data_IF_229217217049
#
_entry.id   IF_229217217049
#
_cell.length_a   1.000
_cell.length_b   1.000
_cell.length_c   1.000
_cell.angle_alpha   90.00
_cell.angle_beta   90.00
_cell.angle_gamma   90.00
#
_symmetry.space_group_name_H-M   'P 1'
#
loop_
_entity.id
_entity.type
_entity.pdbx_description
1 polymer ?
#
# COMPACT_ATOMS: atom_id res chain seq x y z
N UNK A 1 19.69 -53.34 35.61
CA UNK A 1 18.46 -53.33 34.57
C UNK A 1 17.17 -53.60 34.99
N UNK A 2 16.34 -52.42 35.72
CA UNK A 2 15.07 -52.37 35.69
C UNK A 2 14.51 -50.59 35.74
N UNK A 3 13.68 -50.29 34.81
CA UNK A 3 13.56 -49.09 34.71
C UNK A 3 12.90 -48.29 35.85
N UNK A 4 12.85 -47.19 36.42
CA UNK A 4 12.38 -46.40 36.68
C UNK A 4 12.41 -44.46 35.92
N UNK A 5 10.83 -44.36 35.08
CA UNK A 5 10.18 -43.20 34.47
C UNK A 5 9.36 -42.81 35.38
N UNK A 6 9.93 -41.59 35.98
CA UNK A 6 8.92 -40.65 37.03
C UNK A 6 9.03 -39.41 35.79
N UNK A 7 7.77 -38.91 35.67
CA UNK A 7 6.85 -38.09 35.99
C UNK A 7 7.75 -36.59 34.60
N UNK A 8 7.08 -36.55 33.31
CA UNK A 8 6.34 -34.72 33.04
C UNK A 8 7.05 -34.12 32.82
N UNK A 9 6.53 -33.35 31.41
CA UNK A 9 6.71 -31.96 31.25
C UNK A 9 6.31 -32.01 29.97
N UNK A 10 5.15 -31.22 30.02
CA UNK A 10 4.40 -30.35 28.66
C UNK A 10 5.72 -30.23 27.49
N UNK A 11 5.07 -30.24 26.25
CA UNK A 11 5.95 -29.56 25.20
C UNK A 11 5.57 -30.11 24.03
N UNK A 12 4.12 -29.41 23.48
CA UNK A 12 4.07 -29.99 22.00
C UNK A 12 4.60 -28.59 21.05
N UNK A 13 6.18 -29.50 20.83
CA UNK A 13 7.03 -28.59 20.00
C UNK A 13 6.63 -29.22 18.63
N UNK A 14 5.78 -28.72 17.43
CA UNK A 14 5.25 -29.06 16.35
C UNK A 14 6.65 -28.76 15.28
N UNK A 15 7.15 -29.62 15.05
CA UNK A 15 8.77 -29.13 14.60
C UNK A 15 7.74 -28.68 13.48
N UNK A 16 8.09 -27.32 13.11
CA UNK A 16 8.05 -26.56 11.86
C UNK A 16 8.58 -26.74 10.63
N UNK A 17 9.94 -27.44 10.66
CA UNK A 17 10.86 -27.77 9.90
C UNK A 17 10.24 -29.10 9.39
N UNK A 18 9.38 -29.92 9.46
CA UNK A 18 8.46 -30.82 8.72
C UNK A 18 7.15 -30.52 7.88
N UNK A 19 6.77 -29.34 8.16
CA UNK A 19 5.77 -28.26 6.60
C UNK A 19 6.24 -27.75 5.81
N UNK A 20 7.79 -27.06 6.23
CA UNK A 20 8.63 -26.32 5.01
C UNK A 20 9.29 -27.90 4.03
N UNK A 21 9.23 -28.79 4.66
CA UNK A 21 10.12 -29.59 3.63
C UNK A 21 9.16 -30.37 2.48
N UNK A 22 8.18 -30.30 3.11
CA UNK A 22 6.76 -30.46 1.67
C UNK A 22 6.39 -29.60 0.49
N UNK A 23 6.48 -28.30 0.59
CA UNK A 23 6.57 -27.46 -0.21
C UNK A 23 7.67 -27.38 -1.60
N UNK A 24 9.05 -27.80 -1.50
CA UNK A 24 9.67 -27.66 -1.76
C UNK A 24 10.59 -28.99 -2.98
N UNK A 25 9.67 -30.34 -3.06
CA UNK A 25 9.91 -31.33 -3.60
C UNK A 25 9.71 -31.03 -5.99
N UNK A 26 8.47 -29.87 -6.01
CA UNK A 26 8.59 -29.42 -7.06
C UNK A 26 8.65 -28.83 -8.47
N UNK A 27 9.73 -28.25 -7.65
CA UNK A 27 10.79 -27.33 -8.72
C UNK A 27 12.36 -28.18 -8.93
N UNK A 28 12.60 -29.33 -9.82
CA UNK A 28 13.79 -29.74 -10.15
C UNK A 28 13.40 -29.79 -11.33
N UNK A 29 13.81 -29.09 -12.24
CA UNK A 29 14.12 -28.48 -13.60
C UNK A 29 14.77 -26.95 -14.14
N UNK A 30 15.87 -26.78 -14.41
CA UNK A 30 16.57 -25.42 -14.23
C UNK A 30 16.92 -24.99 -13.18
N UNK A 31 18.20 -24.80 -13.24
CA UNK A 31 18.84 -24.01 -12.10
C UNK A 31 19.19 -22.91 -12.64
N UNK A 32 17.59 -22.19 -12.26
CA UNK A 32 17.93 -20.23 -12.41
C UNK A 32 18.57 -20.00 -11.07
N UNK A 33 19.21 -19.14 -11.23
CA UNK A 33 19.78 -18.16 -10.42
C UNK A 33 18.94 -17.12 -10.02
N UNK A 34 17.92 -17.08 -9.03
CA UNK A 34 17.26 -16.25 -8.56
C UNK A 34 18.79 -15.03 -7.97
N UNK A 35 19.16 -14.49 -8.63
CA UNK A 35 19.29 -12.90 -8.19
C UNK A 35 18.24 -12.55 -7.61
N UNK A 36 18.47 -11.96 -6.14
CA UNK A 36 17.13 -11.38 -5.96
C UNK A 36 17.33 -9.72 -6.39
N UNK A 37 16.07 -9.27 -7.41
CA UNK A 37 15.81 -8.09 -8.22
C UNK A 37 15.70 -7.56 -7.45
N UNK A 38 17.09 -6.68 -7.09
CA UNK A 38 17.42 -5.62 -6.39
C UNK A 38 15.75 -4.64 -6.34
N UNK A 39 15.47 -4.89 -5.37
CA UNK A 39 14.10 -4.06 -5.30
C UNK A 39 14.06 -2.79 -5.44
N UNK A 40 14.03 -1.76 -6.55
CA UNK A 40 14.61 -0.95 -6.84
C UNK A 40 13.80 0.38 -6.31
N UNK A 41 14.57 1.06 -4.93
CA UNK A 41 13.41 1.60 -4.20
C UNK A 41 13.13 2.97 -5.19
N UNK A 42 11.59 2.76 -5.80
CA UNK A 42 10.78 3.26 -6.62
C UNK A 42 10.33 4.78 -6.11
N UNK A 43 11.30 5.39 -5.94
CA UNK A 43 11.55 7.26 -5.38
C UNK A 43 9.60 7.56 -5.64
N UNK A 44 8.83 6.67 -4.20
CA UNK A 44 7.59 7.41 -4.60
C UNK A 44 7.62 8.76 -4.48
N UNK A 45 8.41 9.29 -3.59
CA UNK A 45 9.12 10.92 -4.03
C UNK A 45 8.82 11.94 -5.12
N UNK A 46 9.11 11.22 -5.88
CA UNK A 46 8.94 11.68 -7.24
C UNK A 46 8.17 11.60 -8.32
N UNK A 47 6.48 11.33 -7.55
CA UNK A 47 5.53 11.10 -8.29
C UNK A 47 4.59 11.73 -7.24
N UNK A 48 5.14 12.25 -5.95
CA UNK A 48 4.20 12.92 -4.89
C UNK A 48 3.77 14.67 -5.12
N UNK A 49 4.98 15.06 -5.96
CA UNK A 49 5.39 16.65 -6.41
C UNK A 49 3.86 16.86 -7.58
N UNK A 50 4.34 15.50 -8.50
CA UNK A 50 3.48 15.37 -9.64
C UNK A 50 2.12 15.37 -9.46
N UNK A 51 1.67 14.66 -8.59
CA UNK A 51 0.71 14.19 -7.99
C UNK A 51 -0.30 15.05 -7.21
N UNK A 52 0.51 15.92 -6.75
CA UNK A 52 0.23 17.10 -6.42
C UNK A 52 -0.50 18.44 -6.66
N UNK A 53 0.41 18.86 -8.06
CA UNK A 53 0.32 19.36 -9.15
C UNK A 53 -0.91 19.27 -9.69
N UNK A 54 -1.43 17.58 -10.23
CA UNK A 54 -2.63 17.38 -10.57
C UNK A 54 -3.37 17.63 -9.94
N UNK A 55 -3.65 16.99 -8.56
CA UNK A 55 -4.48 17.48 -7.65
C UNK A 55 -5.25 19.06 -7.71
N UNK A 56 -3.87 19.50 -7.82
CA UNK A 56 -4.37 21.39 -7.51
C UNK A 56 -5.32 21.52 -8.95
N UNK A 57 -4.60 21.70 -10.04
CA UNK A 57 -5.11 21.38 -11.15
C UNK A 57 -6.16 20.95 -11.72
N UNK A 58 -6.67 20.00 -11.08
CA UNK A 58 -8.15 19.78 -11.09
C UNK A 58 -8.94 20.24 -10.14
N UNK A 59 -8.86 20.79 -8.93
CA UNK A 59 -9.60 21.69 -8.10
C UNK A 59 -9.57 22.51 -8.64
N UNK A 60 -8.73 23.53 -9.33
CA UNK A 60 -9.12 24.79 -10.13
C UNK A 60 -9.40 24.58 -10.79
N UNK A 61 -9.86 23.25 -11.58
CA UNK A 61 -10.91 23.27 -13.03
C UNK A 61 -12.31 23.39 -12.32
N UNK A 62 -12.64 22.54 -11.40
CA UNK A 62 -13.78 22.72 -10.69
C UNK A 62 -13.83 23.50 -10.28
N UNK A 63 -13.32 24.39 -9.78
CA UNK A 63 -13.57 26.00 -9.16
C UNK A 63 -14.21 26.69 -10.13
N UNK A 64 -13.64 26.66 -11.31
CA UNK A 64 -13.41 27.53 -12.29
C UNK A 64 -14.92 26.85 -13.08
N UNK A 65 -15.36 25.38 -12.90
CA UNK A 65 -16.46 25.49 -13.27
C UNK A 65 -17.44 25.68 -12.15
N UNK A 66 -17.61 26.06 -10.99
CA UNK A 66 -18.48 26.01 -9.84
C UNK A 66 -19.21 27.75 -10.40
N UNK A 67 -17.90 28.50 -11.26
CA UNK A 67 -18.32 29.84 -11.06
C UNK A 67 -19.49 30.06 -12.45
N UNK A 68 -19.77 29.32 -12.95
CA UNK A 68 -20.47 29.22 -14.19
C UNK A 68 -22.11 28.57 -13.66
N UNK A 69 -22.92 29.58 -14.44
CA UNK A 69 -24.27 30.04 -13.51
C UNK A 69 -25.20 28.99 -14.19
N UNK A 70 -24.92 28.25 -15.16
CA UNK A 70 -25.84 27.23 -16.07
C UNK A 70 -25.90 25.81 -14.87
N UNK A 71 -25.46 25.74 -14.05
CA UNK A 71 -25.57 24.35 -13.33
C UNK A 71 -26.21 24.71 -12.53
N UNK A 72 -27.09 22.57 -12.91
CA UNK A 72 -28.35 22.71 -11.61
C UNK A 72 -27.61 22.69 -10.35
N UNK A 73 -28.59 22.94 -8.84
CA UNK A 73 -28.20 23.03 -7.86
C UNK A 73 -27.77 21.55 -7.47
N UNK A 74 -28.13 20.34 -7.86
CA UNK A 74 -27.26 19.09 -7.57
C UNK A 74 -26.26 18.82 -8.17
N UNK A 75 -26.20 18.98 -9.18
CA UNK A 75 -24.56 19.45 -9.86
C UNK A 75 -23.67 20.09 -9.19
N UNK A 76 -24.10 21.14 -8.94
CA UNK A 76 -23.43 21.86 -8.30
C UNK A 76 -23.01 21.27 -6.68
N UNK A 77 -23.73 20.70 -6.21
CA UNK A 77 -23.71 20.20 -4.33
C UNK A 77 -22.31 19.15 -4.77
N UNK A 78 -22.59 18.10 -5.74
CA UNK A 78 -21.65 16.69 -5.99
C UNK A 78 -20.42 17.63 -6.49
N UNK A 79 -20.16 18.98 -7.26
CA UNK A 79 -19.31 18.75 -7.54
C UNK A 79 -18.03 20.23 -6.74
N UNK A 80 -18.84 20.30 -5.63
CA UNK A 80 -18.59 20.99 -4.20
C UNK A 80 -17.72 20.38 -3.72
N UNK A 81 -18.29 19.01 -3.07
CA UNK A 81 -18.33 17.80 -2.36
C UNK A 81 -16.57 17.50 -3.07
N UNK A 82 -16.82 17.04 -4.40
CA UNK A 82 -15.37 16.78 -5.18
C UNK A 82 -14.56 17.89 -5.10
N UNK A 83 -14.55 18.94 -4.89
CA UNK A 83 -13.73 20.08 -4.72
C UNK A 83 -13.31 19.90 -3.59
N UNK A 84 -14.07 19.49 -2.44
CA UNK A 84 -13.17 19.57 -0.71
C UNK A 84 -12.79 18.43 -0.72
N UNK A 85 -12.94 17.49 -1.11
CA UNK A 85 -12.08 16.40 -1.33
C UNK A 85 -11.06 16.11 -1.71
N UNK A 86 -10.26 17.21 -2.70
CA UNK A 86 -9.55 17.34 -4.16
C UNK A 86 -8.36 18.33 -2.64
N UNK A 87 -9.20 19.25 -1.80
CA UNK A 87 -8.53 20.21 -1.15
C UNK A 87 -8.20 19.44 0.11
N UNK A 88 -8.77 18.70 0.98
CA UNK A 88 -8.06 17.95 1.49
C UNK A 88 -7.07 17.06 0.96
N UNK A 89 -7.20 16.28 -0.28
CA UNK A 89 -5.76 15.70 -0.81
C UNK A 89 -4.93 16.33 -1.13
N UNK A 90 -5.18 17.34 -1.04
CA UNK A 90 -3.69 18.42 -1.80
C UNK A 90 -2.90 18.86 -0.39
N UNK A 91 -3.80 19.21 0.77
CA UNK A 91 -3.05 19.17 1.81
C UNK A 91 -2.53 18.14 2.69
N UNK A 92 -3.11 16.98 2.55
CA UNK A 92 -2.34 15.46 3.01
C UNK A 92 -1.06 15.43 2.68
N UNK A 93 -1.18 15.36 1.11
CA UNK A 93 0.16 15.40 0.31
C UNK A 93 1.20 16.48 0.43
N UNK A 94 0.88 17.63 0.62
CA UNK A 94 1.87 18.75 0.63
C UNK A 94 2.60 18.97 2.23
N UNK A 95 1.76 18.22 3.15
CA UNK A 95 1.93 18.12 4.67
C UNK A 95 2.93 16.90 4.49
N UNK A 96 2.94 15.78 4.08
CA UNK A 96 3.68 14.47 3.55
C UNK A 96 5.18 14.97 3.31
N UNK A 97 5.05 15.85 1.78
CA UNK A 97 6.40 16.26 1.25
C UNK A 97 6.68 17.38 2.43
N UNK A 98 6.88 18.02 2.68
CA UNK A 98 6.96 19.31 3.88
C UNK A 98 7.79 18.47 5.51
N UNK A 99 7.28 17.01 5.60
CA UNK A 99 7.76 16.49 6.48
C UNK A 99 8.82 15.36 6.02
N UNK A 100 9.25 15.13 5.36
CA UNK A 100 10.47 14.77 4.62
C UNK A 100 11.86 15.57 4.04
#
# INVERSE_FOLDING_TARGET
>A
MLRKQKKGAYGIGVNSQAVQKQKFSVYRRWKVDFKPMLMRNNKQVVQDDVRLKRIKDRAKGIKFGLTHHDISFRKRKEMEKILHNLELAAVAIDRELKSK
#
